data_IF_907226889851
#
_entry.id   IF_907226889851
#
_cell.length_a   1.000
_cell.length_b   1.000
_cell.length_c   1.000
_cell.angle_alpha   90.00
_cell.angle_beta   90.00
_cell.angle_gamma   90.00
#
_symmetry.space_group_name_H-M   'P 1'
#
loop_
_entity.id
_entity.type
_entity.pdbx_description
1 polymer ?
#
# COMPACT_ATOMS: atom_id res chain seq x y z
N UNK A 1 16.93 7.55 -14.12
CA UNK A 1 15.82 8.07 -14.78
C UNK A 1 14.20 8.28 -14.44
N UNK A 2 13.76 9.26 -13.70
CA UNK A 2 11.86 9.15 -13.39
C UNK A 2 11.10 9.04 -14.86
N UNK A 3 10.10 8.14 -14.98
CA UNK A 3 9.12 7.80 -16.19
C UNK A 3 8.14 8.96 -15.72
N UNK A 4 7.61 9.55 -16.32
CA UNK A 4 6.37 10.27 -16.53
C UNK A 4 5.30 9.46 -17.29
N UNK A 5 4.16 9.27 -16.65
CA UNK A 5 2.95 8.99 -16.95
C UNK A 5 1.89 10.21 -17.66
N UNK A 6 1.49 10.66 -19.07
CA UNK A 6 1.45 11.83 -19.38
C UNK A 6 0.03 11.40 -20.17
N UNK A 7 -0.81 12.89 -20.13
CA UNK A 7 -2.10 12.85 -21.03
C UNK A 7 -2.05 11.94 -22.07
N UNK A 8 -1.39 11.90 -22.76
CA UNK A 8 -1.08 11.22 -24.71
C UNK A 8 -1.30 9.35 -24.26
N UNK A 9 -0.55 9.13 -22.75
CA UNK A 9 -0.79 7.49 -22.76
C UNK A 9 -2.20 7.26 -22.09
N UNK A 10 -2.66 8.44 -21.19
CA UNK A 10 -4.22 8.02 -20.67
C UNK A 10 -5.18 8.11 -22.16
N UNK A 11 -5.07 9.10 -22.87
CA UNK A 11 -5.55 8.96 -23.98
C UNK A 11 -5.63 7.86 -25.12
N UNK A 12 -4.45 7.53 -25.43
CA UNK A 12 -3.69 6.54 -25.87
C UNK A 12 -4.24 4.76 -25.99
N UNK A 13 -4.98 4.78 -24.40
CA UNK A 13 -5.67 3.42 -24.02
C UNK A 13 -6.60 2.82 -24.82
N UNK A 14 -6.46 2.11 -25.32
CA UNK A 14 -8.05 1.36 -26.43
C UNK A 14 -8.93 1.01 -25.16
N UNK A 15 -10.38 1.18 -25.58
CA UNK A 15 -10.91 0.75 -24.63
C UNK A 15 -10.83 -0.59 -24.78
N UNK A 16 -10.74 -1.73 -23.68
CA UNK A 16 -10.89 -2.59 -23.60
C UNK A 16 -12.30 -3.49 -24.09
N UNK A 17 -12.37 -4.45 -25.28
CA UNK A 17 -13.20 -5.05 -25.16
C UNK A 17 -14.05 -5.77 -24.23
N UNK A 18 -15.20 -5.01 -23.64
CA UNK A 18 -16.21 -5.87 -22.52
C UNK A 18 -16.19 -7.05 -22.44
N UNK A 19 -15.61 -7.88 -23.44
CA UNK A 19 -15.66 -9.57 -23.45
C UNK A 19 -14.24 -9.85 -22.60
N UNK A 20 -13.49 -9.12 -22.70
CA UNK A 20 -12.29 -9.65 -22.41
C UNK A 20 -11.74 -9.56 -20.96
N UNK A 21 -12.22 -8.81 -19.69
CA UNK A 21 -11.97 -9.20 -18.91
C UNK A 21 -13.72 -9.93 -17.73
N UNK A 22 -13.83 -11.13 -17.53
CA UNK A 22 -15.22 -11.24 -17.00
C UNK A 22 -15.03 -9.83 -15.38
N UNK A 23 -16.60 -10.22 -15.92
CA UNK A 23 -17.29 -9.19 -14.84
C UNK A 23 -16.73 -10.03 -13.59
N UNK A 24 -16.22 -8.52 -12.26
CA UNK A 24 -16.43 -9.12 -11.38
C UNK A 24 -17.17 -9.52 -10.38
N UNK A 25 -17.40 -10.80 -10.00
CA UNK A 25 -18.74 -11.11 -9.26
C UNK A 25 -18.93 -10.52 -7.89
N UNK A 26 -19.56 -11.53 -6.85
CA UNK A 26 -19.56 -10.26 -5.60
C UNK A 26 -18.38 -11.20 -4.65
N UNK A 27 -17.73 -10.48 -4.19
CA UNK A 27 -16.31 -11.31 -3.47
C UNK A 27 -16.70 -12.64 -2.46
N UNK A 28 -16.29 -13.39 -2.49
CA UNK A 28 -16.32 -14.35 -2.18
C UNK A 28 -16.12 -14.20 -0.52
N UNK A 29 -16.78 -13.99 0.43
CA UNK A 29 -16.92 -13.67 2.16
C UNK A 29 -17.08 -14.88 3.07
N UNK A 30 -16.94 -15.80 2.36
CA UNK A 30 -17.56 -17.24 2.99
C UNK A 30 -16.18 -17.82 3.86
N UNK A 31 -16.31 -17.65 5.51
CA UNK A 31 -16.22 -17.80 7.00
C UNK A 31 -14.96 -16.16 7.50
N UNK A 32 -15.88 -14.98 6.74
CA UNK A 32 -15.14 -13.74 7.46
C UNK A 32 -16.37 -13.72 8.31
N UNK A 33 -16.38 -12.56 8.74
CA UNK A 33 -17.57 -11.65 9.97
C UNK A 33 -18.26 -10.82 9.11
N UNK A 34 -19.27 -10.85 9.30
CA UNK A 34 -20.25 -10.11 8.34
C UNK A 34 -20.25 -8.79 9.15
N UNK A 35 -20.11 -8.47 10.57
CA UNK A 35 -20.06 -7.74 10.92
C UNK A 35 -18.80 -6.50 10.37
N UNK A 36 -18.03 -7.03 9.42
CA UNK A 36 -16.54 -5.96 9.57
C UNK A 36 -16.50 -5.93 7.82
N UNK A 37 -16.15 -4.87 7.42
CA UNK A 37 -15.24 -4.37 6.52
C UNK A 37 -14.40 -4.82 5.72
N UNK A 38 -13.71 -5.84 4.90
CA UNK A 38 -12.50 -6.12 4.69
C UNK A 38 -11.88 -5.20 3.11
N UNK A 39 -10.64 -5.24 2.93
CA UNK A 39 -10.43 -4.42 1.79
C UNK A 39 -8.78 -4.22 1.92
N UNK A 40 -8.39 -3.85 0.61
CA UNK A 40 -6.68 -3.53 0.37
C UNK A 40 -5.99 -5.38 1.00
N UNK A 41 -6.32 -6.00 0.14
CA UNK A 41 -5.18 -7.46 0.82
C UNK A 41 -4.42 -7.67 0.28
N UNK A 42 -3.40 -8.22 0.80
CA UNK A 42 -2.09 -8.49 0.16
C UNK A 42 -1.50 -10.36 0.91
N UNK A 43 -0.57 -10.71 0.14
CA UNK A 43 0.08 -11.92 1.02
C UNK A 43 1.50 -11.57 1.30
N UNK A 44 0.97 -12.54 2.60
CA UNK A 44 2.59 -12.96 3.43
C UNK A 44 3.66 -12.98 2.15
N UNK A 45 4.85 -12.16 1.60
CA UNK A 45 6.03 -12.26 0.87
C UNK A 45 7.43 -12.74 1.04
N UNK A 46 8.20 -13.50 0.65
CA UNK A 46 9.11 -13.90 0.63
C UNK A 46 10.39 -12.50 0.33
N UNK A 47 11.61 -12.94 0.63
CA UNK A 47 12.93 -11.75 -0.11
C UNK A 47 12.50 -11.79 -2.09
N UNK A 48 12.22 -12.40 -2.55
CA UNK A 48 11.88 -12.41 -4.16
C UNK A 48 10.67 -11.95 -4.51
N UNK A 49 9.74 -11.54 -3.36
CA UNK A 49 8.37 -11.46 -3.72
C UNK A 49 7.30 -12.69 -4.04
N UNK A 50 7.51 -13.55 -3.77
CA UNK A 50 6.71 -15.00 -3.83
C UNK A 50 5.94 -14.85 -2.42
N UNK A 51 4.56 -15.23 -2.90
CA UNK A 51 4.29 -15.50 -1.37
C UNK A 51 4.59 -17.06 -0.44
N UNK A 52 4.35 -16.27 0.38
CA UNK A 52 5.65 -16.81 1.76
C UNK A 52 4.39 -18.10 2.46
N UNK A 53 4.38 -19.02 3.02
CA UNK A 53 4.21 -19.70 3.94
C UNK A 53 4.45 -19.75 5.17
N UNK A 54 3.78 -19.09 6.37
CA UNK A 54 3.69 -19.33 7.60
C UNK A 54 3.31 -20.33 8.25
N UNK A 55 3.79 -21.43 9.30
CA UNK A 55 3.55 -22.38 9.34
C UNK A 55 2.86 -23.35 8.64
N UNK A 56 3.33 -23.65 7.64
CA UNK A 56 3.01 -24.56 6.37
C UNK A 56 1.48 -24.45 5.53
N UNK A 57 1.36 -22.52 6.10
CA UNK A 57 -0.01 -21.51 5.89
C UNK A 57 -0.31 -20.65 4.83
N UNK A 58 -0.93 -20.89 3.54
CA UNK A 58 -1.22 -19.14 3.00
C UNK A 58 -1.55 -18.05 3.74
N UNK A 59 -1.01 -17.27 4.29
CA UNK A 59 -1.30 -15.90 5.13
C UNK A 59 -1.23 -14.74 4.29
N UNK A 60 -2.41 -14.07 4.78
CA UNK A 60 -2.43 -12.76 4.12
C UNK A 60 -2.67 -11.96 5.35
N UNK A 61 -2.70 -10.62 4.71
CA UNK A 61 -3.13 -9.44 5.15
C UNK A 61 -3.99 -8.71 4.90
N UNK A 62 -4.84 -8.07 5.01
CA UNK A 62 -6.08 -6.86 5.06
C UNK A 62 -6.16 -6.07 6.01
N UNK A 63 -6.56 -4.85 5.66
CA UNK A 63 -7.46 -3.94 6.24
C UNK A 63 -8.59 -4.59 6.90
N UNK A 64 -9.07 -4.45 8.05
CA UNK A 64 -10.45 -4.37 8.19
C UNK A 64 -10.76 -3.04 9.45
N UNK A 65 -12.24 -3.19 9.71
CA UNK A 65 -13.29 -1.86 10.19
C UNK A 65 -14.13 -2.64 10.93
N UNK A 66 -14.78 -2.27 11.80
CA UNK A 66 -16.28 -2.18 11.92
C UNK A 66 -17.41 -2.02 11.40
N UNK A 67 -18.80 -2.82 10.63
CA UNK A 67 -19.40 -1.87 9.26
C UNK A 67 -20.33 -1.10 10.42
N UNK A 68 -19.68 0.25 10.01
CA UNK A 68 -20.44 1.28 10.65
C UNK A 68 -21.90 1.55 10.06
N UNK A 69 -22.06 1.53 8.62
CA UNK A 69 -23.25 1.39 7.41
C UNK A 69 -22.75 2.40 6.78
N UNK A 70 -21.64 3.15 6.96
CA UNK A 70 -20.86 3.87 5.74
C UNK A 70 -19.73 3.47 5.75
N UNK A 71 -19.84 3.03 4.32
CA UNK A 71 -18.40 2.43 4.05
C UNK A 71 -17.11 3.53 3.98
N UNK A 72 -17.48 4.87 4.34
CA UNK A 72 -16.05 6.05 4.15
C UNK A 72 -15.29 5.82 5.67
N UNK A 73 -16.45 5.55 6.84
CA UNK A 73 -15.72 5.43 8.16
C UNK A 73 -15.24 4.51 8.62
N UNK A 74 -15.05 3.40 7.35
CA UNK A 74 -13.76 2.37 7.66
C UNK A 74 -12.39 2.76 7.93
N UNK A 75 -11.90 3.88 6.85
CA UNK A 75 -11.02 4.54 6.90
C UNK A 75 -10.69 4.85 8.57
N UNK A 76 -11.14 5.54 9.73
CA UNK A 76 -10.69 5.95 10.89
C UNK A 76 -10.56 4.89 11.63
N UNK A 77 -11.30 3.94 11.42
CA UNK A 77 -11.28 2.23 12.72
C UNK A 77 -9.99 1.59 11.93
N UNK A 78 -9.48 1.53 10.99
CA UNK A 78 -9.10 1.26 10.26
C UNK A 78 -7.69 -0.06 11.25
N UNK A 79 -7.70 -1.63 10.93
CA UNK A 79 -6.44 -2.18 11.84
C UNK A 79 -6.14 -3.04 10.35
N UNK A 80 -4.80 -3.65 10.89
CA UNK A 80 -4.29 -4.77 9.97
C UNK A 80 -4.95 -6.04 10.39
N UNK A 81 -5.51 -7.04 10.20
CA UNK A 81 -5.70 -8.53 10.50
C UNK A 81 -5.21 -9.70 9.79
N UNK A 82 -4.54 -10.95 10.44
CA UNK A 82 -3.96 -11.69 9.65
C UNK A 82 -5.15 -12.43 9.03
N UNK A 83 -5.29 -13.06 7.92
CA UNK A 83 -6.13 -13.89 7.16
C UNK A 83 -5.33 -15.19 6.60
N UNK A 84 -6.06 -16.11 6.74
CA UNK A 84 -6.01 -17.35 6.38
C UNK A 84 -7.07 -17.71 5.14
N UNK A 85 -6.25 -18.40 4.33
CA UNK A 85 -7.27 -18.94 3.37
C UNK A 85 -7.42 -20.52 3.60
N UNK A 86 -8.06 -21.38 3.87
CA UNK A 86 -7.82 -22.89 4.50
C UNK A 86 -9.36 -23.21 3.70
N UNK A 87 -9.54 -24.45 2.87
CA UNK A 87 -10.26 -25.32 2.13
C UNK A 87 -10.95 -24.40 1.50
N UNK A 88 -10.87 -23.34 0.87
CA UNK A 88 -11.64 -22.50 0.11
C UNK A 88 -12.46 -21.41 0.85
N UNK A 89 -12.17 -21.28 2.36
CA UNK A 89 -12.54 -20.41 2.92
C UNK A 89 -11.87 -19.19 3.69
N UNK A 90 -12.10 -18.28 3.81
CA UNK A 90 -11.53 -17.17 4.57
C UNK A 90 -11.75 -16.79 6.14
N UNK A 91 -10.46 -17.09 6.85
CA UNK A 91 -10.56 -17.11 7.88
C UNK A 91 -9.57 -15.65 8.69
N UNK A 92 -10.24 -14.98 9.49
CA UNK A 92 -9.96 -13.62 10.29
C UNK A 92 -9.36 -14.41 11.19
N UNK A 93 -8.05 -14.40 11.92
CA UNK A 93 -7.37 -14.56 13.26
C UNK A 93 -7.07 -13.46 13.79
N UNK A 94 -7.46 -12.12 13.48
CA UNK A 94 -7.13 -11.26 14.54
C UNK A 94 -6.10 -9.98 14.24
N UNK A 95 -5.87 -9.39 15.04
CA UNK A 95 -4.67 -8.35 14.60
C UNK A 95 -3.19 -8.48 14.20
N UNK A 96 -2.60 -8.33 13.11
CA UNK A 96 -1.75 -8.80 13.24
C UNK A 96 -0.74 -8.59 14.11
N UNK A 97 -0.57 -6.92 14.62
CA UNK A 97 0.31 -5.89 15.81
C UNK A 97 -1.20 -6.26 17.10
N UNK A 98 0.04 -6.40 18.27
CA UNK A 98 -0.40 -6.00 19.44
C UNK A 98 -1.01 -4.88 19.71
N UNK A 99 -2.11 -5.06 20.65
CA UNK A 99 -2.41 -3.86 21.10
C UNK A 99 -1.31 -2.96 21.78
N UNK A 100 -0.62 -1.85 21.50
CA UNK A 100 0.30 -0.68 21.79
C UNK A 100 -0.10 0.69 21.84
N UNK A 101 0.68 1.52 22.71
CA UNK A 101 0.19 2.54 22.93
C UNK A 101 1.61 3.36 22.03
N UNK A 102 0.95 3.66 20.68
CA UNK A 102 1.84 3.99 19.73
C UNK A 102 1.17 5.67 19.15
N UNK A 103 2.05 6.41 18.42
CA UNK A 103 2.14 7.66 17.97
C UNK A 103 1.04 7.61 16.31
N UNK A 104 0.12 7.30 16.31
CA UNK A 104 -0.79 6.95 14.70
C UNK A 104 -2.18 6.63 15.80
N UNK A 105 -3.16 6.76 14.77
CA UNK A 105 -4.62 6.53 15.26
C UNK A 105 -4.49 4.88 14.53
N UNK A 106 -4.49 5.05 13.70
CA UNK A 106 -4.97 4.22 11.98
C UNK A 106 -3.44 3.08 12.05
N UNK A 107 -4.28 2.13 11.33
CA UNK A 107 -3.09 1.22 10.17
C UNK A 107 -3.46 0.96 9.03
N UNK A 108 -3.34 1.61 8.01
CA UNK A 108 -3.48 1.52 6.33
C UNK A 108 -2.95 0.57 5.63
N UNK A 109 -2.32 0.27 4.51
CA UNK A 109 -2.72 -0.65 3.54
C UNK A 109 -0.47 -0.89 3.23
N UNK A 110 0.50 -2.00 3.29
CA UNK A 110 1.10 -1.55 3.31
C UNK A 110 1.98 -3.69 2.65
N UNK A 111 2.71 -3.87 2.95
CA UNK A 111 3.22 -5.33 2.78
C UNK A 111 3.51 -5.87 3.58
N UNK A 112 3.89 -7.25 3.60
CA UNK A 112 4.70 -7.91 4.55
C UNK A 112 5.40 -9.54 3.89
N UNK A 113 6.83 -9.28 4.48
CA UNK A 113 7.82 -9.91 4.24
C UNK A 113 8.43 -10.96 5.16
N UNK A 114 8.37 -12.39 4.86
CA UNK A 114 9.50 -13.41 5.63
C UNK A 114 10.78 -13.77 5.28
N UNK A 115 11.25 -13.00 5.97
CA UNK A 115 13.05 -13.48 5.48
C UNK A 115 13.88 -13.76 6.50
N UNK A 116 14.09 -14.54 6.59
CA UNK A 116 15.71 -15.52 7.79
C UNK A 116 14.65 -15.41 9.39
N UNK A 117 13.67 -16.05 8.98
CA UNK A 117 13.24 -16.48 10.11
C UNK A 117 12.07 -15.62 11.34
N UNK A 118 12.01 -14.48 10.51
CA UNK A 118 11.22 -12.78 10.67
C UNK A 118 10.38 -12.63 9.98
N UNK A 119 8.90 -12.16 10.45
CA UNK A 119 8.51 -11.61 10.04
C UNK A 119 8.20 -10.02 10.00
N UNK A 120 8.93 -9.51 8.79
CA UNK A 120 8.04 -7.38 8.51
C UNK A 120 7.42 -7.25 8.26
N UNK A 121 6.15 -6.62 8.92
CA UNK A 121 5.12 -5.46 8.39
C UNK A 121 5.68 -4.54 8.36
N UNK A 122 5.50 -3.90 6.40
CA UNK A 122 5.51 -2.91 6.75
C UNK A 122 4.10 -1.82 6.10
N UNK A 123 3.85 -0.65 6.83
CA UNK A 123 2.07 -0.31 7.00
C UNK A 123 2.02 1.21 6.83
N UNK A 124 1.44 1.74 6.68
CA UNK A 124 0.67 3.06 6.47
C UNK A 124 0.25 3.61 8.22
N UNK A 125 1.07 4.33 8.88
CA UNK A 125 0.38 4.99 9.97
C UNK A 125 0.16 6.01 9.51
N UNK A 126 -1.30 6.19 10.14
CA UNK A 126 -2.43 7.33 9.63
C UNK A 126 -2.98 7.69 10.92
N UNK A 127 -2.75 9.46 10.91
CA UNK A 127 -3.32 9.77 11.88
C UNK A 127 -1.91 10.07 12.89
N UNK A 128 -0.79 10.52 12.48
CA UNK A 128 0.37 10.81 13.02
C UNK A 128 0.74 12.27 13.63
N UNK A 129 -0.48 12.73 13.49
CA UNK A 129 -0.23 14.40 13.85
C UNK A 129 -1.28 14.45 14.87
N UNK A 130 -0.97 15.42 15.86
CA UNK A 130 -1.93 15.80 17.01
C UNK A 130 -3.32 16.15 16.96
N UNK A 131 -3.26 15.73 15.60
CA UNK A 131 -5.03 16.37 15.29
C UNK A 131 -5.94 15.27 14.96
N UNK A 132 -6.79 14.58 15.82
CA UNK A 132 -8.02 13.33 15.88
C UNK A 132 -8.46 13.55 14.27
N UNK A 133 -8.51 12.38 13.89
CA UNK A 133 -9.64 11.76 12.71
C UNK A 133 -8.55 12.58 11.48
N UNK A 134 -7.86 12.76 11.44
CA UNK A 134 -6.66 13.70 10.17
C UNK A 134 -6.11 12.51 9.35
N UNK A 135 -5.67 13.13 8.11
CA UNK A 135 -5.10 11.89 7.00
C UNK A 135 -3.76 11.85 6.67
N UNK A 136 -2.98 12.63 7.89
CA UNK A 136 -1.72 12.72 7.90
C UNK A 136 -1.29 10.86 7.85
N UNK A 137 -0.09 10.83 7.17
CA UNK A 137 0.60 9.57 6.75
C UNK A 137 1.85 9.27 6.63
N UNK A 138 2.30 8.26 7.28
CA UNK A 138 4.09 8.31 7.67
C UNK A 138 4.01 6.05 6.97
N UNK A 139 5.15 6.20 6.61
CA UNK A 139 5.64 4.50 6.20
C UNK A 139 6.29 4.13 7.54
N UNK A 140 5.36 3.11 7.98
CA UNK A 140 6.27 2.63 9.44
C UNK A 140 6.38 1.15 8.98
N UNK A 141 6.98 0.55 9.97
CA UNK A 141 7.16 -1.20 10.30
C UNK A 141 7.44 -1.61 11.33
N UNK A 142 6.96 -2.40 11.42
CA UNK A 142 7.47 -3.57 12.95
C UNK A 142 7.85 -4.85 12.44
N UNK A 143 8.67 -5.80 13.27
CA UNK A 143 9.13 -7.14 13.10
C UNK A 143 8.71 -7.75 13.78
N UNK A 144 8.59 -9.49 14.21
CA UNK A 144 8.67 -10.26 15.05
C UNK A 144 9.39 -11.93 14.45
N UNK A 145 10.64 -11.99 14.92
CA UNK A 145 10.50 -13.46 15.14
C UNK A 145 9.87 -14.48 14.95
N UNK A 146 9.68 -15.25 14.51
CA UNK A 146 8.77 -16.88 14.57
C UNK A 146 9.57 -17.59 15.78
N UNK A 147 8.51 -17.99 16.52
CA UNK A 147 8.75 -18.96 17.54
C UNK A 147 9.23 -19.56 16.99
N UNK A 148 8.68 -21.39 17.65
CA UNK A 148 9.25 -22.73 18.09
C UNK A 148 7.85 -23.01 17.37
N UNK A 149 6.94 -22.70 17.05
CA UNK A 149 5.49 -23.16 16.60
C UNK A 149 5.24 -22.49 14.51
N UNK A 150 6.46 -21.46 14.56
CA UNK A 150 6.48 -20.74 13.04
C UNK A 150 5.76 -19.68 13.11
N UNK A 151 5.12 -19.40 14.05
CA UNK A 151 3.98 -18.24 14.41
C UNK A 151 4.84 -16.64 14.69
N UNK A 152 4.79 -15.42 13.93
CA UNK A 152 5.30 -14.09 14.74
C UNK A 152 4.93 -14.08 15.70
N UNK A 153 5.97 -14.01 17.04
CA UNK A 153 6.32 -13.40 18.42
C UNK A 153 6.79 -12.21 18.66
N UNK A 154 6.12 -11.75 19.68
CA UNK A 154 6.80 -10.47 20.32
C UNK A 154 7.60 -9.28 19.39
N UNK A 155 6.44 -9.30 18.81
CA UNK A 155 6.49 -7.69 17.78
C UNK A 155 7.07 -6.78 18.23
N UNK A 156 7.94 -6.07 17.45
CA UNK A 156 8.88 -5.15 18.24
C UNK A 156 8.13 -3.90 17.70
N UNK A 157 8.54 -2.71 18.75
CA UNK A 157 7.53 -1.55 18.77
C UNK A 157 7.75 -0.93 17.42
N UNK A 158 6.44 -0.29 16.52
CA UNK A 158 6.66 0.22 15.44
C UNK A 158 7.46 1.33 15.42
N UNK A 159 8.39 1.51 14.35
CA UNK A 159 9.03 2.24 14.34
C UNK A 159 8.80 2.91 12.29
N UNK A 160 9.23 4.42 12.48
CA UNK A 160 8.82 5.11 11.10
C UNK A 160 10.02 4.28 10.44
N UNK A 161 9.62 4.21 8.92
CA UNK A 161 10.66 3.41 7.86
C UNK A 161 11.87 4.33 7.79
N UNK A 162 11.41 5.28 7.10
CA UNK A 162 11.84 6.83 6.87
C UNK A 162 11.47 8.59 7.35
N UNK A 163 12.81 8.81 7.45
CA UNK A 163 12.62 9.97 8.24
C UNK A 163 12.62 11.50 7.18
N UNK A 164 10.96 12.13 7.24
CA UNK A 164 11.03 12.92 6.60
C UNK A 164 10.15 12.75 4.90
N UNK A 165 10.24 13.52 4.13
CA UNK A 165 9.70 13.75 2.81
C UNK A 165 10.62 13.79 1.71
N UNK A 166 11.52 14.87 2.11
CA UNK A 166 12.17 16.02 1.15
C UNK A 166 13.77 14.71 0.74
N UNK A 167 13.87 15.26 -0.21
CA UNK A 167 13.72 16.29 -1.54
C UNK A 167 12.76 16.03 -2.19
N UNK A 168 11.57 14.97 -2.52
CA UNK A 168 11.16 14.32 -3.88
C UNK A 168 9.64 14.41 -3.55
N UNK A 169 9.27 14.30 -2.09
CA UNK A 169 8.14 14.22 -1.75
C UNK A 169 7.62 15.19 -1.13
N UNK A 170 6.00 15.28 -1.34
CA UNK A 170 5.84 16.53 0.34
C UNK A 170 5.07 15.38 1.47
N UNK A 171 4.98 16.16 2.30
CA UNK A 171 4.11 15.48 3.66
C UNK A 171 2.39 15.30 3.27
N UNK A 172 1.95 14.13 3.52
CA UNK A 172 0.54 13.79 3.41
C UNK A 172 0.19 14.67 4.57
N UNK A 173 0.13 15.49 5.02
CA UNK A 173 -0.90 16.06 6.25
C UNK A 173 -1.10 17.50 6.00
N UNK A 174 -0.97 18.14 4.55
CA UNK A 174 -1.41 19.33 4.34
C UNK A 174 -2.19 19.50 3.38
N UNK A 175 -2.92 18.22 3.19
CA UNK A 175 -4.51 18.85 2.17
C UNK A 175 -5.27 17.03 2.73
N UNK A 176 -6.30 17.45 3.86
CA UNK A 176 -7.56 16.81 4.09
C UNK A 176 -8.66 17.60 2.90
N UNK A 177 -8.97 16.60 2.63
CA UNK A 177 -10.05 17.07 1.79
C UNK A 177 -11.15 16.01 0.90
N UNK A 178 -12.12 16.30 -0.04
CA UNK A 178 -12.54 15.75 -0.72
C UNK A 178 -11.53 14.56 -1.50
N UNK A 179 -12.25 13.79 -1.89
CA UNK A 179 -12.02 12.71 -2.49
C UNK A 179 -11.20 13.50 -4.13
N UNK A 180 -10.09 12.52 -4.14
CA UNK A 180 -9.13 13.24 -5.46
C UNK A 180 -8.35 14.39 -5.01
N UNK A 181 -8.17 14.34 -4.23
CA UNK A 181 -7.46 16.04 -3.47
C UNK A 181 -6.13 15.83 -2.77
N UNK A 182 -6.86 14.48 -1.91
CA UNK A 182 -5.83 13.72 -0.57
C UNK A 182 -4.25 13.85 -1.42
N UNK A 183 -3.16 14.50 -0.02
CA UNK A 183 -2.14 14.00 -0.59
C UNK A 183 -1.57 12.72 -0.57
N UNK A 184 -0.82 11.72 -0.70
CA UNK A 184 -0.65 10.71 -0.31
C UNK A 184 0.97 10.63 -0.10
N UNK A 185 1.57 9.65 1.24
CA UNK A 185 2.68 8.68 1.33
C UNK A 185 2.62 7.86 1.95
N UNK A 186 1.97 6.73 0.93
CA UNK A 186 1.17 5.73 2.04
C UNK A 186 1.25 4.28 1.21
N UNK A 187 0.79 3.15 2.12
CA UNK A 187 0.86 1.49 0.77
C UNK A 187 2.23 1.28 0.75
N UNK A 188 3.44 0.86 1.73
CA UNK A 188 4.70 0.64 1.41
C UNK A 188 4.52 -0.70 0.56
N UNK A 189 5.28 -1.44 -0.02
CA UNK A 189 5.06 -2.33 -0.78
C UNK A 189 7.02 -2.66 -0.63
N UNK A 190 7.06 -3.87 -0.21
CA UNK A 190 8.03 -4.90 -0.47
C UNK A 190 8.75 -5.19 -1.96
N UNK A 191 9.94 -4.72 -2.39
CA UNK A 191 10.71 -5.25 -3.23
C UNK A 191 11.73 -5.54 -3.32
N UNK A 192 12.55 -6.82 -3.72
CA UNK A 192 13.83 -6.79 -3.75
C UNK A 192 14.69 -6.82 -5.42
N UNK A 193 15.09 -5.97 -6.13
CA UNK A 193 15.87 -6.01 -7.22
C UNK A 193 16.69 -6.93 -6.96
N UNK A 194 15.98 -8.03 -8.73
CA UNK A 194 16.83 -9.41 -8.70
C UNK A 194 18.15 -9.28 -9.21
N UNK A 195 18.44 -7.78 -10.00
CA UNK A 195 19.65 -7.39 -10.90
C UNK A 195 21.15 -7.20 -9.60
N UNK A 196 20.30 -6.92 -8.66
CA UNK A 196 21.77 -6.56 -7.99
C UNK A 196 21.46 -6.55 -6.10
N UNK A 197 20.53 -7.30 -6.11
CA UNK A 197 19.68 -8.13 -4.57
C UNK A 197 19.41 -6.77 -3.61
N UNK A 198 19.41 -5.50 -4.03
CA UNK A 198 18.93 -4.57 -3.40
C UNK A 198 17.48 -4.23 -3.29
N UNK A 199 17.13 -4.32 -1.86
CA UNK A 199 15.91 -4.16 -1.32
C UNK A 199 15.28 -2.47 -1.35
N UNK A 200 14.52 -2.74 -1.79
CA UNK A 200 13.12 -1.30 -2.08
C UNK A 200 12.37 -1.20 -1.48
N UNK A 201 11.50 0.17 -0.91
CA UNK A 201 10.04 -0.15 -0.60
C UNK A 201 9.35 0.49 -2.00
N UNK A 202 8.01 0.52 -2.70
CA UNK A 202 7.79 1.20 -3.98
C UNK A 202 6.48 1.64 -2.74
N UNK A 203 6.17 2.81 -3.14
CA UNK A 203 4.76 3.46 -2.26
C UNK A 203 3.98 4.62 -2.82
N UNK A 204 2.73 4.81 -2.25
CA UNK A 204 1.72 6.04 -2.90
C UNK A 204 2.50 7.14 -2.59
N UNK A 205 2.67 8.03 -3.61
CA UNK A 205 3.20 9.84 -2.89
C UNK A 205 2.73 10.90 -3.98
N UNK A 206 2.68 11.71 -3.14
CA UNK A 206 2.91 12.84 -4.11
C UNK A 206 4.36 13.72 -4.23
N UNK A 207 4.26 14.47 -5.60
CA UNK A 207 5.80 14.88 -5.58
C UNK A 207 6.15 16.67 -4.88
N UNK A 208 7.17 16.47 -3.84
CA UNK A 208 7.52 17.83 -3.74
C UNK A 208 7.26 19.28 -4.51
N UNK A 209 7.82 19.27 -5.37
CA UNK A 209 7.88 20.23 -6.26
C UNK A 209 6.99 19.67 -7.53
N UNK A 210 6.28 20.55 -7.59
CA UNK A 210 4.88 20.67 -9.03
C UNK A 210 3.94 21.66 -8.81
N UNK A 211 3.73 21.95 -10.11
CA UNK A 211 2.94 23.25 -10.04
C UNK A 211 1.12 22.38 -10.50
N UNK A 212 1.31 21.33 -10.13
CA UNK A 212 -0.06 20.85 -10.82
C UNK A 212 -0.57 20.60 -8.93
N UNK A 213 -1.92 20.17 -9.16
CA UNK A 213 -3.02 19.82 -7.60
C UNK A 213 -2.92 18.20 -8.34
N UNK A 214 -2.67 17.66 -9.49
CA UNK A 214 -2.24 16.68 -9.45
C UNK A 214 -1.26 16.26 -10.00
N UNK A 215 -0.37 15.65 -8.67
CA UNK A 215 0.79 15.32 -8.71
C UNK A 215 1.04 13.96 -8.00
N UNK A 216 0.56 13.10 -8.47
CA UNK A 216 0.83 11.64 -7.82
C UNK A 216 2.26 11.28 -8.63
N UNK A 217 2.92 10.41 -7.68
CA UNK A 217 3.60 9.66 -7.96
C UNK A 217 4.23 8.37 -7.15
N UNK A 218 4.89 7.14 -8.07
CA UNK A 218 5.27 6.23 -7.79
C UNK A 218 6.71 6.28 -6.54
N UNK A 219 6.23 6.10 -5.45
CA UNK A 219 7.21 6.46 -4.20
C UNK A 219 8.75 5.42 -4.56
N UNK A 220 9.75 5.56 -4.19
CA UNK A 220 10.49 4.66 -3.65
C UNK A 220 11.84 5.02 -2.76
N UNK A 221 11.75 4.31 -1.96
CA UNK A 221 13.01 3.96 -1.00
C UNK A 221 13.73 2.78 -0.96
N UNK A 222 15.25 3.25 -0.60
CA UNK A 222 16.42 1.85 -1.07
C UNK A 222 16.45 2.07 0.61
N UNK A 223 16.90 0.51 0.75
CA UNK A 223 17.93 0.25 2.06
C UNK A 223 19.26 0.29 2.25
N UNK A 224 19.76 1.15 2.48
CA UNK A 224 21.63 1.37 2.40
C UNK A 224 21.94 0.96 4.00
N UNK A 225 23.42 0.95 4.08
CA UNK A 225 24.09 0.91 5.70
C UNK A 225 23.62 1.65 6.48
N UNK A 226 22.85 2.63 6.18
CA UNK A 226 22.74 3.78 7.20
C UNK A 226 20.86 3.48 7.49
N UNK A 227 20.16 2.74 6.52
CA UNK A 227 18.80 2.48 6.89
C UNK A 227 18.24 2.83 5.70
N UNK A 228 16.83 2.87 5.77
CA UNK A 228 15.91 3.03 4.91
C UNK A 228 16.22 4.60 3.94
N UNK A 229 16.22 5.28 2.62
CA UNK A 229 17.00 5.83 2.06
C UNK A 229 15.97 6.57 0.99
N UNK A 230 15.19 7.77 1.04
CA UNK A 230 14.31 8.28 0.02
C UNK A 230 14.71 8.60 -1.18
N UNK A 231 14.35 7.57 -2.38
CA UNK A 231 14.99 8.43 -3.02
C UNK A 231 13.81 9.03 -5.18
N UNK A 232 14.44 9.22 -5.42
CA UNK A 232 13.81 9.68 -6.54
C UNK A 232 12.37 8.95 -7.23
N UNK A 233 11.34 9.41 -7.81
CA UNK A 233 10.13 8.47 -7.80
C UNK A 233 10.65 7.69 -9.00
N UNK A 234 9.95 6.23 -9.40
CA UNK A 234 10.08 5.52 -10.36
C UNK A 234 9.13 6.29 -11.67
N UNK A 235 8.66 6.87 -11.24
CA UNK A 235 7.11 7.27 -12.31
C UNK A 235 5.92 8.47 -11.45
N UNK A 236 5.94 9.47 -12.05
CA UNK A 236 4.69 9.99 -11.60
C UNK A 236 4.04 10.41 -12.79
N UNK A 237 3.12 11.08 -12.24
CA UNK A 237 1.43 11.80 -13.20
C UNK A 237 1.41 13.59 -12.76
N UNK A 238 2.04 13.64 -12.85
CA UNK A 238 2.35 15.69 -12.71
C UNK A 238 1.42 15.71 -14.22
N UNK A 239 0.33 16.64 -13.41
CA UNK A 239 -0.58 17.23 -14.20
C UNK A 239 -1.62 16.46 -14.84
N UNK A 240 -1.61 14.87 -14.29
CA UNK A 240 -2.27 13.55 -14.72
C UNK A 240 -3.14 13.15 -13.90
N UNK A 241 -2.83 12.83 -12.82
CA UNK A 241 -3.36 11.82 -11.87
C UNK A 241 -3.15 12.04 -10.46
N UNK A 242 -3.45 12.92 -9.60
CA UNK A 242 -3.20 12.69 -7.97
C UNK A 242 -2.88 11.65 -7.46
N UNK A 243 -3.34 10.42 -7.78
CA UNK A 243 -2.73 8.93 -6.90
C UNK A 243 -2.26 8.23 -7.80
N UNK A 244 -1.26 7.57 -7.70
CA UNK A 244 -1.03 6.27 -7.58
C UNK A 244 -1.23 5.06 -7.06
N UNK A 245 -2.15 4.64 -7.05
CA UNK A 245 -2.51 4.00 -5.54
C UNK A 245 -2.25 2.87 -5.45
N UNK A 246 -1.31 2.01 -4.12
CA UNK A 246 -1.07 0.61 -4.01
C UNK A 246 0.34 0.68 -5.12
N UNK A 247 1.22 1.33 -5.25
CA UNK A 247 2.48 1.49 -6.40
C UNK A 247 3.07 0.35 -5.47
N UNK A 248 3.28 -0.90 -6.88
CA UNK A 248 4.12 -1.93 -6.69
C UNK A 248 5.12 -2.68 -7.84
N UNK A 249 5.92 -3.09 -7.63
CA UNK A 249 6.77 -3.45 -8.61
C UNK A 249 6.50 -5.21 -8.68
N UNK A 250 7.18 -5.34 -9.91
CA UNK A 250 6.83 -7.09 -10.27
C UNK A 250 8.35 -7.09 -11.27
N UNK A 251 9.37 -8.16 -11.27
CA UNK A 251 9.65 -8.59 -12.15
C UNK A 251 9.09 -9.80 -12.60
N UNK A 252 9.54 -9.56 -13.96
CA UNK A 252 8.67 -11.18 -14.53
C UNK A 252 9.31 -11.09 -15.78
N UNK A 253 10.01 -12.34 -16.61
CA UNK A 253 10.60 -12.90 -17.84
C UNK A 253 11.33 -11.40 -18.16
N UNK A 254 12.52 -11.23 -17.47
CA UNK A 254 13.21 -10.01 -17.68
C UNK A 254 13.06 -8.64 -17.65
N UNK A 255 11.78 -8.64 -17.61
CA UNK A 255 11.09 -6.83 -16.94
C UNK A 255 10.37 -7.08 -15.66
N UNK A 256 10.49 -5.20 -15.86
CA UNK A 256 10.45 -4.85 -14.64
C UNK A 256 8.72 -3.85 -14.76
N UNK A 257 7.96 -4.78 -14.24
CA UNK A 257 6.14 -4.28 -14.32
C UNK A 257 5.71 -3.48 -13.03
N UNK A 258 5.52 -1.76 -13.08
CA UNK A 258 4.83 -1.17 -12.47
C UNK A 258 3.59 -1.41 -12.43
N UNK A 259 2.92 -1.27 -10.78
CA UNK A 259 1.25 -1.50 -10.60
C UNK A 259 0.93 -0.76 -10.15
N UNK A 260 -0.19 -0.05 -10.78
CA UNK A 260 -0.88 0.92 -9.46
C UNK A 260 -2.57 1.22 -9.81
N UNK A 261 -3.49 1.09 -9.01
CA UNK A 261 -4.38 1.32 -9.09
C UNK A 261 -4.72 3.09 -8.79
N UNK A 262 -5.83 3.41 -9.52
CA UNK A 262 -6.79 4.74 -9.87
C UNK A 262 -7.74 5.22 -9.76
N UNK A 263 -8.67 6.09 -9.76
CA UNK A 263 -10.18 6.51 -9.94
C UNK A 263 -10.33 7.57 -10.68
N UNK A 264 -11.57 7.60 -11.41
CA UNK A 264 -12.08 8.68 -12.43
C UNK A 264 -12.19 9.84 -11.35
N UNK A 265 -12.06 9.92 -10.21
CA UNK A 265 -12.21 10.89 -9.47
C UNK A 265 -10.97 11.59 -9.15
N UNK A 266 -10.04 11.21 -9.33
CA UNK A 266 -8.26 11.84 -8.90
C UNK A 266 -7.39 12.20 -9.98
N UNK A 267 -7.98 11.51 -11.53
CA UNK A 267 -7.39 12.62 -12.37
C UNK A 267 -8.09 14.14 -12.99
N UNK A 268 -7.07 14.53 -13.43
CA UNK A 268 -7.07 15.94 -14.29
C UNK A 268 -8.58 16.32 -14.57
N UNK A 269 -9.55 16.58 -14.36
CA UNK A 269 -10.86 17.65 -15.37
C UNK A 269 -11.04 16.82 -16.48
N UNK A 270 -9.91 17.52 -17.25
CA UNK A 270 -9.70 16.98 -18.77
C UNK A 270 -9.62 15.49 -18.98
N UNK A 271 -9.10 14.90 -18.18
CA UNK A 271 -8.50 13.73 -18.51
C UNK A 271 -9.54 12.52 -17.88
N UNK A 272 -10.51 13.00 -17.39
CA UNK A 272 -11.57 12.36 -16.58
C UNK A 272 -12.45 11.17 -17.60
N UNK A 273 -12.64 11.58 -18.95
CA UNK A 273 -13.71 11.41 -19.26
C UNK A 273 -12.29 10.48 -20.71
N UNK A 274 -11.34 10.82 -20.60
CA UNK A 274 -10.50 9.93 -21.38
C UNK A 274 -10.95 7.96 -21.35
N UNK A 275 -10.89 7.25 -22.54
CA UNK A 275 -10.54 5.78 -22.53
C UNK A 275 -9.84 5.08 -21.16
N UNK A 276 -9.08 6.25 -20.52
CA UNK A 276 -7.91 5.53 -19.50
C UNK A 276 -8.35 6.26 -18.29
N UNK A 277 -9.15 7.09 -18.42
CA UNK A 277 -9.70 7.86 -17.20
C UNK A 277 -10.60 7.43 -16.36
#
# INVERSE_FOLDING_TARGET
MTSAWKAEHVNGIAPVDAGSIPAVQAPDRSGLDPARLYWDMWPLQDATGQPAQLAGRCMWMALTAPDRGDPALRHFEAKIHWIERRGGEWHDLGPVLPDMAVPYEREWAGSALLDDGEVTLFFTAAGTAMRAGGYQQELWSARAPLDDSGWPAQWSFPTPLVHGYAPHYMPADAHEGAPGTIKAFRDPAWFRDPADGTPYIAFTASLARSDSAFNGAFGMARLTASGWVLTPPCLHAEGVNNELERAHLVFHAKQYYAFWSTQTATFAPDLRQAPGG
#
